data_IF_515594927586
#
_entry.id   IF_515594927586
#
_cell.length_a   1.000
_cell.length_b   1.000
_cell.length_c   1.000
_cell.angle_alpha   90.00
_cell.angle_beta   90.00
_cell.angle_gamma   90.00
#
_symmetry.space_group_name_H-M   'P 1'
#
loop_
_entity.id
_entity.type
_entity.pdbx_description
1 polymer ?
#
# COMPACT_ATOMS: atom_id res chain seq x y z
N UNK A 1 -20.07 -16.35 -49.11
CA UNK A 1 -19.85 -17.08 -48.28
C UNK A 1 -19.99 -16.05 -46.70
N UNK A 2 -20.68 -16.06 -45.97
CA UNK A 2 -20.98 -14.51 -44.99
C UNK A 2 -20.04 -15.07 -43.84
N UNK A 3 -18.31 -14.77 -43.86
CA UNK A 3 -17.53 -15.17 -42.63
C UNK A 3 -17.92 -13.75 -41.38
N UNK A 4 -19.11 -14.28 -41.22
CA UNK A 4 -19.69 -13.19 -40.16
C UNK A 4 -20.03 -13.66 -38.60
N UNK A 5 -19.51 -15.02 -38.26
CA UNK A 5 -19.50 -15.23 -37.43
C UNK A 5 -18.35 -15.98 -36.96
N UNK A 6 -16.78 -16.17 -37.47
CA UNK A 6 -15.55 -16.56 -37.02
C UNK A 6 -15.29 -15.37 -36.85
N UNK A 7 -14.97 -14.55 -36.76
CA UNK A 7 -14.52 -12.78 -36.07
C UNK A 7 -14.95 -12.85 -34.80
N UNK A 8 -16.43 -12.18 -34.58
CA UNK A 8 -17.31 -12.45 -33.69
C UNK A 8 -17.02 -13.66 -32.50
N UNK A 9 -16.73 -14.71 -33.11
CA UNK A 9 -16.18 -15.52 -31.63
C UNK A 9 -14.75 -15.94 -31.60
N UNK A 10 -14.35 -15.49 -32.65
CA UNK A 10 -12.76 -14.97 -32.10
C UNK A 10 -12.63 -13.97 -31.21
N UNK A 11 -13.48 -12.61 -31.59
CA UNK A 11 -13.19 -11.60 -30.26
C UNK A 11 -14.31 -12.44 -28.81
N UNK A 12 -15.00 -13.08 -29.17
CA UNK A 12 -15.50 -13.59 -28.14
C UNK A 12 -14.67 -14.53 -26.93
N UNK A 13 -14.09 -15.49 -27.49
CA UNK A 13 -13.30 -16.08 -27.05
C UNK A 13 -11.79 -15.26 -26.62
N UNK A 14 -11.61 -14.23 -27.47
CA UNK A 14 -10.37 -13.41 -26.45
C UNK A 14 -10.52 -12.75 -25.35
N UNK A 15 -11.92 -12.25 -25.42
CA UNK A 15 -12.84 -11.50 -23.89
C UNK A 15 -12.80 -12.52 -22.77
N UNK A 16 -13.00 -14.06 -22.88
CA UNK A 16 -13.21 -14.67 -22.27
C UNK A 16 -11.53 -15.03 -21.56
N UNK A 17 -10.32 -15.07 -22.76
CA UNK A 17 -9.38 -15.04 -22.26
C UNK A 17 -9.12 -13.83 -21.20
N UNK A 18 -9.37 -12.74 -21.31
CA UNK A 18 -8.61 -11.91 -20.53
C UNK A 18 -9.18 -11.58 -18.72
N UNK A 19 -9.53 -12.57 -18.42
CA UNK A 19 -10.05 -12.57 -16.60
C UNK A 19 -8.77 -12.50 -16.30
N UNK A 20 -8.69 -11.26 -15.51
CA UNK A 20 -7.27 -11.28 -14.81
C UNK A 20 -7.24 -11.79 -13.51
N UNK A 21 -6.10 -12.54 -12.94
CA UNK A 21 -5.86 -13.07 -11.74
C UNK A 21 -5.51 -11.90 -11.19
N UNK A 22 -5.94 -11.41 -9.99
CA UNK A 22 -5.12 -10.80 -8.77
C UNK A 22 -4.93 -11.24 -7.43
N UNK A 23 -3.55 -11.50 -7.03
CA UNK A 23 -3.29 -11.65 -6.27
C UNK A 23 -2.73 -10.51 -5.21
N UNK A 24 -3.67 -11.02 -3.79
CA UNK A 24 -2.69 -10.18 -2.78
C UNK A 24 -2.09 -10.27 -1.88
N UNK A 25 -1.07 -9.75 -1.06
CA UNK A 25 0.40 -9.89 -0.68
C UNK A 25 0.43 -9.10 0.46
N UNK A 26 -0.09 -8.85 1.59
CA UNK A 26 0.23 -7.88 2.88
C UNK A 26 1.00 -8.69 3.66
N UNK A 27 1.54 -7.46 4.05
CA UNK A 27 2.35 -7.64 5.77
C UNK A 27 1.64 -6.25 6.87
N UNK A 28 1.57 -6.71 8.17
CA UNK A 28 1.10 -5.88 8.81
C UNK A 28 2.48 -5.20 9.38
N UNK A 29 2.65 -4.00 9.46
CA UNK A 29 3.57 -3.52 10.57
C UNK A 29 3.05 -3.62 11.78
N UNK A 30 3.80 -4.42 12.77
CA UNK A 30 2.64 -5.00 14.47
C UNK A 30 1.92 -4.02 14.48
N UNK A 31 0.66 -4.56 15.09
CA UNK A 31 -0.14 -3.70 15.60
C UNK A 31 0.55 -3.47 17.02
N UNK A 32 1.24 -2.47 16.96
CA UNK A 32 2.11 -1.84 18.21
C UNK A 32 0.84 -1.19 19.05
N UNK A 33 -0.03 -2.26 19.75
CA UNK A 33 -0.85 -1.38 21.25
C UNK A 33 0.38 -0.65 21.89
N UNK A 34 0.47 0.28 21.14
CA UNK A 34 1.13 1.29 22.05
C UNK A 34 0.36 2.71 22.62
N UNK A 35 -0.56 1.73 23.83
CA UNK A 35 -1.10 2.88 24.98
C UNK A 35 0.17 3.74 25.04
N UNK A 36 0.51 4.97 24.75
CA UNK A 36 1.61 5.53 24.85
C UNK A 36 1.23 6.79 25.87
N UNK A 37 1.28 6.18 27.18
CA UNK A 37 1.10 7.02 28.80
C UNK A 37 2.25 7.76 28.82
N UNK A 38 3.49 7.51 28.43
CA UNK A 38 4.91 8.34 28.35
C UNK A 38 5.39 8.63 27.00
N UNK A 39 5.02 8.53 25.82
CA UNK A 39 5.74 8.76 24.27
C UNK A 39 5.17 9.91 23.74
N UNK A 40 6.23 10.57 23.51
CA UNK A 40 6.12 11.56 22.87
C UNK A 40 5.56 11.80 21.47
N UNK A 41 4.89 10.80 21.36
CA UNK A 41 4.31 10.37 19.43
C UNK A 41 3.00 10.84 20.24
N UNK A 42 2.60 11.88 19.09
CA UNK A 42 1.30 12.45 18.94
C UNK A 42 0.41 12.58 17.64
N UNK A 43 -0.63 11.76 17.67
CA UNK A 43 -1.68 10.94 16.38
C UNK A 43 -2.15 12.28 15.89
N UNK A 44 -1.59 12.47 14.18
CA UNK A 44 -2.57 13.26 13.53
C UNK A 44 -3.24 13.28 12.69
N UNK A 45 -3.41 11.90 12.87
CA UNK A 45 -4.51 11.01 11.97
C UNK A 45 -4.44 10.39 10.93
N UNK A 46 -5.71 9.57 10.60
CA UNK A 46 -5.53 8.68 9.16
C UNK A 46 -4.62 9.02 8.21
N UNK A 47 -4.22 8.26 7.60
CA UNK A 47 -3.17 8.59 5.76
C UNK A 47 -3.35 7.13 5.56
N UNK A 48 -3.38 7.33 3.56
CA UNK A 48 -3.31 6.33 2.79
C UNK A 48 -2.65 6.59 1.43
N UNK A 49 -2.01 5.55 1.18
CA UNK A 49 -0.90 6.12 0.07
C UNK A 49 -1.08 5.09 -0.83
N UNK A 50 -0.46 5.27 -2.19
CA UNK A 50 -0.04 4.12 -3.49
C UNK A 50 0.83 4.15 -4.37
N UNK A 51 1.85 3.63 -4.14
CA UNK A 51 2.56 3.80 -5.45
C UNK A 51 2.17 2.19 -6.37
N UNK A 52 2.92 2.46 -8.10
CA UNK A 52 2.08 2.00 -9.07
C UNK A 52 2.92 1.20 -10.19
N UNK A 53 2.98 0.34 -10.28
CA UNK A 53 4.05 0.11 -11.68
C UNK A 53 3.33 -0.69 -12.43
N UNK A 54 3.52 -0.61 -14.09
CA UNK A 54 2.89 -1.28 -15.26
C UNK A 54 4.24 -2.19 -15.79
N UNK A 55 4.16 -3.18 -16.25
CA UNK A 55 5.26 -3.76 -16.86
C UNK A 55 4.47 -4.48 -18.12
N UNK A 56 5.35 -4.68 -19.21
CA UNK A 56 4.58 -5.96 -20.20
C UNK A 56 5.60 -6.97 -20.14
N UNK A 57 4.38 -7.92 -20.72
CA UNK A 57 5.38 -9.17 -20.67
C UNK A 57 5.63 -9.47 -19.16
N UNK A 58 6.48 -9.44 -18.35
CA UNK A 58 7.36 -9.48 -17.08
C UNK A 58 6.64 -8.13 -15.91
N UNK A 59 6.00 -8.59 -14.67
CA UNK A 59 6.01 -7.78 -13.69
C UNK A 59 7.26 -7.31 -13.08
N UNK A 60 6.78 -5.19 -12.81
CA UNK A 60 7.50 -4.66 -12.54
C UNK A 60 8.00 -4.86 -10.79
N UNK A 61 8.72 -5.19 -10.74
CA UNK A 61 9.31 -5.27 -9.19
C UNK A 61 9.69 -3.75 -8.60
N UNK A 62 8.72 -3.90 -7.16
CA UNK A 62 8.83 -2.90 -6.56
C UNK A 62 10.32 -2.69 -5.77
N UNK A 63 11.13 -1.68 -6.03
CA UNK A 63 12.25 -1.05 -5.41
C UNK A 63 12.15 -0.29 -4.04
N UNK A 64 13.64 -0.14 -3.56
CA UNK A 64 13.02 0.41 -1.94
C UNK A 64 12.83 1.97 -1.89
N UNK A 65 13.34 2.34 -3.29
CA UNK A 65 13.00 3.66 -3.37
C UNK A 65 11.15 4.29 -3.54
N UNK A 66 10.40 3.04 -4.24
CA UNK A 66 9.32 2.95 -4.59
C UNK A 66 8.45 2.43 -3.04
N UNK A 67 9.04 2.20 -2.10
CA UNK A 67 8.55 2.20 -0.67
C UNK A 67 8.84 3.41 0.06
N UNK A 68 10.62 3.84 -0.08
CA UNK A 68 10.49 5.44 0.28
C UNK A 68 9.67 6.17 -0.05
N UNK A 69 9.05 6.44 -1.20
CA UNK A 69 8.25 7.09 -1.78
C UNK A 69 6.79 7.11 -1.65
N UNK A 70 6.01 5.85 -1.09
CA UNK A 70 4.81 5.48 -0.78
C UNK A 70 5.27 5.80 0.70
N UNK A 71 6.28 6.20 1.93
CA UNK A 71 6.41 6.34 3.12
C UNK A 71 5.69 8.36 2.51
N UNK A 72 6.87 8.28 1.93
CA UNK A 72 6.87 9.96 1.95
C UNK A 72 5.74 10.71 1.58
N UNK A 73 5.04 10.00 0.60
CA UNK A 73 3.35 10.49 0.27
C UNK A 73 2.55 10.10 1.17
N UNK A 74 2.70 8.93 1.80
CA UNK A 74 2.01 9.30 3.32
C UNK A 74 1.88 10.26 3.87
N UNK A 75 2.99 10.47 4.67
CA UNK A 75 3.23 11.55 5.51
C UNK A 75 3.75 12.92 5.06
N UNK A 76 3.27 13.19 3.90
CA UNK A 76 3.26 14.37 3.61
C UNK A 76 1.48 14.82 3.33
N UNK A 77 0.51 14.00 3.36
CA UNK A 77 -0.69 14.11 3.43
C UNK A 77 -1.06 15.13 4.59
N UNK A 78 0.07 14.81 5.94
CA UNK A 78 -0.34 15.85 6.95
C UNK A 78 1.02 16.25 7.52
N UNK A 79 0.63 17.65 7.81
CA UNK A 79 1.95 18.55 7.93
C UNK A 79 2.27 18.03 9.52
N UNK A 80 3.83 17.92 9.12
CA UNK A 80 4.28 17.57 10.80
C UNK A 80 4.34 16.38 10.93
N UNK A 81 4.05 15.32 10.50
CA UNK A 81 3.67 14.23 10.42
C UNK A 81 5.45 14.21 10.29
N UNK A 82 5.81 13.40 10.85
CA UNK A 82 7.74 12.42 11.37
C UNK A 82 7.74 11.07 11.29
N UNK A 83 6.33 10.05 11.71
CA UNK A 83 6.05 8.89 11.21
C UNK A 83 5.06 8.47 11.17
N UNK A 84 5.16 7.30 10.38
CA UNK A 84 3.80 6.45 10.80
C UNK A 84 3.88 4.92 11.88
N UNK A 85 2.36 5.56 12.47
CA UNK A 85 2.68 4.14 13.52
C UNK A 85 0.71 3.43 13.36
N UNK A 86 0.85 1.87 13.20
CA UNK A 86 -0.34 0.93 13.43
C UNK A 86 -0.42 1.03 11.44
N UNK A 87 0.00 1.37 11.11
CA UNK A 87 0.13 0.87 9.25
C UNK A 87 -0.20 -0.61 8.53
N UNK A 88 -0.39 -0.65 8.06
CA UNK A 88 -0.22 -1.72 6.98
C UNK A 88 0.41 -1.70 6.01
N UNK A 89 0.79 -2.26 4.90
CA UNK A 89 1.56 -2.13 3.36
C UNK A 89 0.89 -3.89 2.56
N UNK A 90 0.58 -3.52 1.94
CA UNK A 90 -0.18 -4.56 0.90
C UNK A 90 0.38 -4.73 -0.76
N UNK A 91 0.69 -5.84 -0.95
CA UNK A 91 0.96 -5.35 -2.17
C UNK A 91 -0.01 -6.49 -2.73
N UNK A 92 -0.59 -6.01 -4.00
CA UNK A 92 -1.59 -6.07 -5.46
C UNK A 92 -0.50 -6.38 -6.63
N UNK A 93 -0.61 -7.88 -6.76
CA UNK A 93 0.13 -8.30 -8.15
C UNK A 93 -1.42 -8.66 -9.02
N UNK A 94 -1.49 -7.77 -10.27
CA UNK A 94 -2.87 -8.06 -11.13
C UNK A 94 -1.87 -7.90 -11.99
N UNK A 95 -2.44 -9.48 -13.04
CA UNK A 95 -1.90 -10.36 -14.26
C UNK A 95 -3.00 -10.40 -15.00
N UNK A 96 -3.41 -9.39 -16.55
CA UNK A 96 -4.07 -9.91 -17.12
C UNK A 96 -3.31 -10.31 -18.77
N UNK A 97 -3.53 -11.58 -18.56
CA UNK A 97 -3.76 -12.11 -19.90
C UNK A 97 -4.18 -11.68 -21.36
N UNK A 98 -3.52 -11.12 -22.25
CA UNK A 98 -4.19 -10.62 -23.65
C UNK A 98 -3.37 -11.43 -24.47
N UNK A 99 -3.84 -12.30 -25.75
CA UNK A 99 -3.41 -13.12 -26.18
C UNK A 99 -2.45 -12.97 -27.19
N UNK A 100 -1.47 -11.91 -27.14
CA UNK A 100 0.02 -11.79 -27.79
C UNK A 100 0.94 -11.35 -26.24
N UNK A 101 0.42 -10.88 -25.54
CA UNK A 101 1.43 -10.46 -24.13
C UNK A 101 0.55 -10.47 -22.86
N UNK A 102 1.44 -10.11 -21.68
CA UNK A 102 0.44 -10.07 -20.70
C UNK A 102 0.93 -8.57 -19.96
N UNK A 103 -0.32 -7.71 -19.68
CA UNK A 103 -0.35 -6.69 -19.00
C UNK A 103 0.02 -6.92 -17.67
N UNK A 104 1.25 -6.30 -16.92
CA UNK A 104 1.51 -6.54 -15.49
C UNK A 104 0.96 -5.31 -14.49
N UNK A 105 0.56 -5.23 -13.33
CA UNK A 105 -0.23 -4.39 -12.54
C UNK A 105 0.69 -4.40 -11.17
N UNK A 106 1.06 -3.72 -10.63
CA UNK A 106 1.86 -4.01 -9.49
C UNK A 106 1.82 -2.85 -8.44
N UNK A 107 1.13 -3.13 -7.55
CA UNK A 107 0.43 -1.80 -6.30
C UNK A 107 1.16 -1.55 -5.04
N UNK A 108 1.79 -1.16 -4.67
CA UNK A 108 1.83 -0.97 -3.22
C UNK A 108 0.91 -0.23 -2.65
N UNK A 109 0.52 -0.42 -1.42
CA UNK A 109 -0.96 0.33 -0.80
C UNK A 109 -0.21 0.36 0.58
N UNK A 110 -0.48 1.58 0.74
CA UNK A 110 -0.16 1.51 2.65
C UNK A 110 -0.85 2.24 3.38
N UNK A 111 -1.39 1.67 4.46
CA UNK A 111 -2.34 2.95 5.41
C UNK A 111 -2.01 2.69 6.62
N UNK A 112 -2.44 3.56 7.51
CA UNK A 112 -1.75 3.74 8.63
C UNK A 112 -2.04 5.43 9.29
N UNK A 113 -1.58 5.28 10.49
CA UNK A 113 -1.97 6.38 11.61
C UNK A 113 -0.50 7.60 10.84
N UNK A 114 -0.55 8.61 10.35
CA UNK A 114 0.64 9.58 10.62
C UNK A 114 0.97 10.35 12.36
N UNK A 115 1.54 10.50 12.45
CA UNK A 115 2.18 10.96 13.66
C UNK A 115 3.26 11.65 14.02
N UNK A 116 3.10 12.78 14.70
CA UNK A 116 4.08 13.77 15.46
C UNK A 116 5.42 13.15 16.17
N UNK A 117 6.66 13.16 16.27
CA UNK A 117 7.31 12.69 17.23
C UNK A 117 8.60 13.69 18.00
N UNK A 118 7.82 14.25 19.04
CA UNK A 118 8.61 15.44 19.83
C UNK A 118 9.57 14.78 20.68
N UNK A 119 11.28 15.38 19.97
CA UNK A 119 12.42 14.39 20.87
C UNK A 119 12.48 15.47 21.87
N UNK A 120 12.37 15.35 23.24
CA UNK A 120 12.77 16.18 24.45
C UNK A 120 12.20 15.04 26.01
N UNK A 121 13.08 15.45 26.98
CA UNK A 121 12.38 14.71 28.39
C UNK A 121 11.81 15.05 28.96
N UNK A 122 10.89 14.40 28.85
CA UNK A 122 9.36 14.61 29.61
C UNK A 122 9.80 14.18 31.09
N UNK A 123 9.70 15.23 31.64
CA UNK A 123 9.73 15.27 33.47
C UNK A 123 8.39 13.94 34.20
N UNK A 124 8.98 12.59 34.10
CA UNK A 124 7.99 11.90 34.57
C UNK A 124 7.79 12.54 36.03
N UNK A 125 6.16 12.58 36.17
CA UNK A 125 5.19 12.46 36.93
C UNK A 125 5.42 11.68 37.80
N UNK A 126 6.40 12.04 38.59
CA UNK A 126 6.40 10.92 40.65
C UNK A 126 4.72 10.50 40.45
N UNK A 127 4.21 9.56 40.76
CA UNK A 127 3.06 8.86 41.41
C UNK A 127 3.67 8.68 42.56
N UNK A 128 3.33 10.04 43.31
CA UNK A 128 2.98 10.00 44.86
C UNK A 128 2.61 8.84 45.44
N UNK A 129 3.24 7.55 45.53
CA UNK A 129 3.04 6.30 46.67
C UNK A 129 2.29 6.58 47.52
N UNK A 130 0.62 6.51 47.39
CA UNK A 130 -0.47 6.37 48.09
C UNK A 130 -0.52 5.00 48.89
N UNK A 131 0.81 4.70 49.95
CA UNK A 131 0.99 3.59 50.96
C UNK A 131 1.24 3.85 51.59
#
# INVERSE_FOLDING_TARGET
MKTFGIEKLLLFCALIMSVGCTMKMGSIGDKSHFTYPNSNVEPLGHVSASVEKFGLIIPKDMTKEDVRALFEKALSQKAGADVLINYKIDTEYTVIPIPIFSLNYTKLYLSGTAAKMTVGQKELKELKSAY
#
